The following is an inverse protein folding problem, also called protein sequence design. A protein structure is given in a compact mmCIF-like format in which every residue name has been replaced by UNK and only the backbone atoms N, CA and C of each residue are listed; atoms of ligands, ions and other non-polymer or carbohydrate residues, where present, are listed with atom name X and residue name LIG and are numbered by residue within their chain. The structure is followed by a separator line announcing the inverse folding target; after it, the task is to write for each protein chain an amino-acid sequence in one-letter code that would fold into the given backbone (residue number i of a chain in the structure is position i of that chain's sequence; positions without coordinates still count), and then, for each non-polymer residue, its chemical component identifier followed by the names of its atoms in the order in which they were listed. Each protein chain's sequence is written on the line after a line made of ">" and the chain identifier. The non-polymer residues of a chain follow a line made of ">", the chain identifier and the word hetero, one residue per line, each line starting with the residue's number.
data_IF_513724382320
#
_entry.id   IF_513724382320
#
_cell.length_a   1.000
_cell.length_b   1.000
_cell.length_c   1.000
_cell.angle_alpha   90.00
_cell.angle_beta   90.00
_cell.angle_gamma   90.00
#
_symmetry.space_group_name_H-M   'P 1'
#
loop_
_entity.id
_entity.type
_entity.pdbx_description
1 polymer ?
#
# COMPACT_ATOMS: atom_id res chain seq x y z
N UNK A 1 -29.35 8.24 3.83
CA UNK A 1 -28.59 7.53 4.52
C UNK A 1 -27.41 8.48 5.23
N UNK A 2 -26.93 7.68 6.62
CA UNK A 2 -25.72 7.87 7.36
C UNK A 2 -25.13 7.04 7.05
N UNK A 3 -23.46 7.46 5.92
CA UNK A 3 -22.28 6.39 6.06
C UNK A 3 -21.80 5.86 7.11
N UNK A 4 -22.18 4.74 7.53
CA UNK A 4 -21.70 3.82 8.90
C UNK A 4 -20.06 3.61 8.46
N UNK A 5 -18.65 4.74 9.06
CA UNK A 5 -17.72 4.13 8.44
C UNK A 5 -17.25 3.35 9.96
N UNK A 6 -17.01 2.00 9.73
CA UNK A 6 -16.36 1.59 10.84
C UNK A 6 -15.07 1.90 10.99
N UNK A 7 -14.60 2.43 12.08
CA UNK A 7 -13.52 2.75 12.22
C UNK A 7 -12.41 1.79 12.67
N UNK A 8 -10.95 1.22 11.77
CA UNK A 8 -10.16 -0.03 11.59
C UNK A 8 -9.19 0.76 12.37
N UNK A 9 -8.32 0.17 13.61
CA UNK A 9 -7.35 0.23 14.23
C UNK A 9 -6.18 -0.66 14.04
N UNK A 10 -5.30 -0.40 13.41
CA UNK A 10 -3.82 -1.46 12.97
C UNK A 10 -3.04 -1.23 13.87
N UNK A 11 -2.03 -2.59 14.70
CA UNK A 11 -1.15 -1.87 15.09
C UNK A 11 -0.17 -2.82 14.21
N UNK A 12 1.03 -1.97 13.53
CA UNK A 12 2.14 -2.43 12.66
C UNK A 12 3.44 -2.81 13.14
N UNK A 13 4.31 -3.42 13.26
CA UNK A 13 5.62 -3.54 13.53
C UNK A 13 6.43 -2.64 12.50
N UNK A 14 6.70 -0.92 12.33
CA UNK A 14 7.70 -0.67 11.37
C UNK A 14 9.05 -1.12 11.36
N UNK A 15 9.30 -1.69 12.36
CA UNK A 15 11.09 -2.35 11.91
C UNK A 15 10.87 -3.05 11.32
N UNK A 16 10.35 -3.95 11.12
CA UNK A 16 10.15 -5.49 10.48
C UNK A 16 8.76 -5.17 9.34
N UNK A 17 8.68 -4.54 8.44
CA UNK A 17 7.67 -4.00 7.35
C UNK A 17 7.33 -5.25 6.32
N UNK A 18 8.71 -5.85 6.02
CA UNK A 18 8.15 -6.83 5.20
C UNK A 18 7.45 -8.21 5.93
N UNK A 19 7.71 -8.46 7.18
CA UNK A 19 7.37 -9.78 7.83
C UNK A 19 5.60 -9.02 8.21
N UNK A 20 5.32 -7.85 8.23
CA UNK A 20 3.87 -7.45 8.34
C UNK A 20 3.21 -7.35 7.14
N UNK A 21 3.89 -6.80 6.02
CA UNK A 21 3.38 -7.33 4.97
C UNK A 21 2.41 -8.91 4.36
N UNK A 22 3.46 -9.36 4.87
CA UNK A 22 3.33 -11.26 4.74
C UNK A 22 2.48 -11.45 5.39
N UNK A 23 2.03 -11.30 6.73
CA UNK A 23 0.88 -11.38 7.53
C UNK A 23 -0.21 -11.04 7.15
N UNK A 24 -0.10 -9.44 6.51
CA UNK A 24 -1.01 -8.96 5.78
C UNK A 24 -1.96 -10.17 4.69
N UNK A 25 -1.37 -10.29 3.80
CA UNK A 25 -0.99 -11.38 2.36
C UNK A 25 -1.79 -12.48 3.32
N UNK A 26 -1.47 -13.18 4.31
CA UNK A 26 -1.93 -14.27 4.92
C UNK A 26 -3.14 -14.19 5.01
N UNK A 27 -3.69 -13.03 6.27
CA UNK A 27 -4.51 -12.46 6.83
C UNK A 27 -6.08 -12.32 5.60
N UNK A 28 -5.51 -12.43 4.63
CA UNK A 28 -6.65 -12.01 3.50
C UNK A 28 -6.63 -12.81 2.91
N UNK A 29 -6.04 -14.18 2.69
CA UNK A 29 -6.00 -15.33 1.77
C UNK A 29 -7.06 -16.33 2.86
N UNK A 30 -6.72 -15.86 3.89
CA UNK A 30 -7.29 -16.75 5.18
C UNK A 30 -8.86 -16.21 5.54
N UNK A 31 -9.01 -15.10 5.39
CA UNK A 31 -9.85 -14.26 5.82
C UNK A 31 -11.29 -13.98 4.75
N UNK A 32 -10.53 -13.83 3.34
CA UNK A 32 -11.43 -13.15 2.54
C UNK A 32 -11.99 -14.16 1.53
N UNK A 33 -11.94 -15.84 1.89
CA UNK A 33 -12.48 -16.99 0.81
C UNK A 33 -12.37 -16.90 -0.71
N UNK A 34 -13.85 -16.76 -1.46
CA UNK A 34 -13.22 -16.85 -2.58
C UNK A 34 -13.00 -15.29 -3.34
N UNK A 35 -13.92 -14.00 -2.21
CA UNK A 35 -12.76 -13.02 -2.82
C UNK A 35 -11.61 -13.32 -2.55
N UNK A 36 -10.85 -13.61 -2.10
CA UNK A 36 -9.36 -13.18 -1.43
C UNK A 36 -8.08 -12.67 -2.94
N UNK A 37 -8.58 -13.58 -4.07
CA UNK A 37 -7.94 -13.45 -5.50
C UNK A 37 -8.34 -11.62 -5.88
N UNK A 38 -9.47 -11.25 -5.52
CA UNK A 38 -10.16 -9.87 -6.37
C UNK A 38 -9.49 -8.72 -5.55
N UNK A 39 -9.46 -9.29 -4.23
CA UNK A 39 -8.86 -8.12 -2.79
C UNK A 39 -7.31 -8.05 -3.41
N UNK A 40 -6.45 -8.78 -3.48
CA UNK A 40 -5.29 -9.32 -3.95
C UNK A 40 -4.60 -8.31 -5.08
N UNK A 41 -5.81 -8.59 -5.98
CA UNK A 41 -5.31 -7.76 -7.26
C UNK A 41 -5.85 -5.98 -7.11
N UNK A 42 -6.74 -5.86 -6.50
CA UNK A 42 -6.84 -4.28 -6.20
C UNK A 42 -5.97 -3.93 -5.33
N UNK A 43 -5.06 -4.68 -4.47
CA UNK A 43 -4.35 -3.97 -3.73
C UNK A 43 -2.84 -4.09 -4.65
N UNK A 44 -2.45 -4.93 -5.33
CA UNK A 44 -1.33 -4.92 -6.47
C UNK A 44 -1.67 -3.62 -7.37
N UNK A 45 -2.63 -3.41 -7.90
CA UNK A 45 -2.83 -2.40 -8.92
C UNK A 45 -2.88 -1.26 -8.07
N UNK A 46 -3.28 -0.71 -6.84
CA UNK A 46 -2.89 0.59 -6.09
C UNK A 46 -1.58 0.58 -5.78
N UNK A 47 -0.84 -0.54 -4.94
CA UNK A 47 0.30 -0.53 -4.53
C UNK A 47 1.06 -0.12 -5.60
N UNK A 48 1.17 -0.64 -6.82
CA UNK A 48 2.20 -0.28 -8.36
C UNK A 48 1.85 1.54 -8.65
N UNK A 49 0.62 2.28 -8.97
CA UNK A 49 0.62 3.14 -8.84
C UNK A 49 1.01 4.02 -7.94
N UNK A 50 1.03 3.50 -6.38
CA UNK A 50 1.46 4.17 -5.89
C UNK A 50 2.54 4.12 -5.39
N UNK A 51 3.80 3.84 -6.22
CA UNK A 51 5.10 3.53 -6.12
C UNK A 51 5.34 3.90 -6.92
N UNK A 52 4.92 4.20 -8.06
CA UNK A 52 5.02 5.16 -9.39
C UNK A 52 5.17 6.23 -9.07
N UNK A 53 3.94 6.49 -8.30
CA UNK A 53 3.69 7.92 -8.18
C UNK A 53 4.83 8.49 -6.93
N UNK A 54 5.29 7.94 -5.81
CA UNK A 54 6.39 8.12 -5.45
C UNK A 54 7.90 8.15 -6.23
N UNK A 55 8.35 7.14 -6.91
CA UNK A 55 9.40 7.02 -7.62
C UNK A 55 9.55 8.39 -8.33
N UNK A 56 8.19 8.84 -9.18
CA UNK A 56 7.97 9.96 -10.02
C UNK A 56 8.10 10.86 -8.90
N UNK A 57 7.57 11.47 -7.85
CA UNK A 57 7.93 12.08 -6.84
C UNK A 57 10.00 12.68 -6.91
N UNK A 58 10.58 11.49 -6.55
CA UNK A 58 11.72 11.67 -6.59
C UNK A 58 12.42 11.83 -7.29
N UNK A 59 12.24 11.39 -8.69
CA UNK A 59 13.05 12.04 -9.86
C UNK A 59 12.54 13.62 -10.23
N UNK A 60 11.31 14.29 -9.78
CA UNK A 60 10.82 15.65 -9.63
C UNK A 60 12.14 16.61 -8.77
N UNK A 61 12.11 16.26 -7.60
CA UNK A 61 12.79 16.67 -6.21
C UNK A 61 14.46 16.50 -6.39
N UNK A 62 15.20 15.49 -7.29
CA UNK A 62 16.30 15.38 -7.72
C UNK A 62 16.79 16.42 -8.33
N UNK A 63 15.66 16.58 -9.86
CA UNK A 63 15.96 17.56 -11.03
C UNK A 63 15.96 18.70 -10.26
N UNK A 64 14.89 19.40 -9.09
CA UNK A 64 15.07 20.83 -8.69
C UNK A 64 16.49 20.95 -7.91
N UNK A 65 16.61 20.07 -7.46
CA UNK A 65 18.00 19.95 -6.60
C UNK A 65 19.39 20.11 -7.62
N UNK A 66 19.53 19.96 -8.74
CA UNK A 66 20.29 20.08 -9.73
C UNK A 66 20.36 21.20 -10.62
N UNK A 67 19.98 22.28 -10.11
CA UNK A 67 19.75 24.22 -10.68
C UNK A 67 20.90 24.07 -11.92
N UNK A 68 21.12 24.64 -13.13
CA UNK A 68 22.14 25.01 -13.71
C UNK A 68 23.08 25.98 -13.21
N UNK A 69 24.57 25.23 -13.50
CA UNK A 69 25.64 25.58 -13.05
C UNK A 69 26.01 26.83 -13.53
#
# INVERSE_FOLDING_TARGET
>A
MAEIKKKLELVVDIDNPVEEIKECVVAISMFHGPQQLDVLKEIELWLGKTIGDAEARQLNTEQETQGPA
#
